data_IF_983235555574
#
_entry.id   IF_983235555574
#
_cell.length_a   1.000
_cell.length_b   1.000
_cell.length_c   1.000
_cell.angle_alpha   90.00
_cell.angle_beta   90.00
_cell.angle_gamma   90.00
#
_symmetry.space_group_name_H-M   'P 1'
#
loop_
_entity.id
_entity.type
_entity.pdbx_description
1 polymer ?
#
# COMPACT_ATOMS: atom_id res chain seq x y z
N UNK A 1 -3.57 16.99 -10.36
CA UNK A 1 -2.70 15.63 -11.07
C UNK A 1 -4.24 14.32 -10.72
N UNK A 2 -4.49 13.49 -11.56
CA UNK A 2 -5.32 12.20 -11.12
C UNK A 2 -4.54 11.30 -11.14
N UNK A 3 -5.34 10.72 -9.86
CA UNK A 3 -4.35 9.45 -9.41
C UNK A 3 -5.90 8.37 -9.07
N UNK A 4 -5.23 7.03 -9.42
CA UNK A 4 -6.16 5.70 -9.21
C UNK A 4 -6.07 4.59 -7.51
N UNK A 5 -6.47 5.22 -6.59
CA UNK A 5 -6.73 4.62 -5.59
C UNK A 5 -7.59 3.48 -5.09
N UNK A 6 -6.92 1.95 -5.41
CA UNK A 6 -7.51 0.88 -5.34
C UNK A 6 -8.02 0.36 -3.33
N UNK A 7 -9.25 -0.06 -3.21
CA UNK A 7 -9.14 -0.74 -1.68
C UNK A 7 -10.41 -1.53 -1.52
N UNK A 8 -9.87 -2.79 -0.62
CA UNK A 8 -11.40 -4.05 -0.65
C UNK A 8 -12.45 -3.09 0.08
N UNK A 9 -12.04 -2.20 0.58
CA UNK A 9 -13.89 -1.84 1.43
C UNK A 9 -13.90 -0.20 1.14
N UNK A 10 -15.13 -0.07 1.09
CA UNK A 10 -15.07 1.57 0.98
C UNK A 10 -14.56 2.26 2.14
N UNK A 11 -14.42 3.66 1.30
CA UNK A 11 -13.57 4.65 1.94
C UNK A 11 -14.84 5.89 2.30
N UNK A 12 -15.07 6.42 3.39
CA UNK A 12 -15.97 7.18 4.34
C UNK A 12 -15.70 8.41 3.84
N UNK A 13 -14.57 8.24 4.45
CA UNK A 13 -13.66 9.43 4.48
C UNK A 13 -12.49 9.27 4.71
N UNK A 14 -11.32 10.08 3.49
CA UNK A 14 -10.02 9.96 3.71
C UNK A 14 -9.37 10.40 4.88
N UNK A 15 -9.36 9.75 5.90
CA UNK A 15 -8.91 10.22 7.25
C UNK A 15 -7.63 9.23 7.25
N UNK A 16 -6.45 10.42 7.98
CA UNK A 16 -4.62 9.76 8.63
C UNK A 16 -4.81 8.68 8.76
N UNK A 17 -6.05 7.77 9.50
CA UNK A 17 -5.55 6.46 10.08
C UNK A 17 -5.96 5.19 9.07
N UNK A 18 -6.70 5.73 7.75
CA UNK A 18 -6.75 4.66 7.07
C UNK A 18 -5.57 4.79 5.66
N UNK A 19 -4.57 5.26 6.39
CA UNK A 19 -3.43 5.07 4.99
C UNK A 19 -2.87 3.74 4.29
N UNK A 20 -3.49 2.43 4.58
CA UNK A 20 -3.12 1.44 3.59
C UNK A 20 -3.73 1.30 2.80
N UNK A 21 -3.13 1.11 1.82
CA UNK A 21 -3.86 0.39 -0.03
C UNK A 21 -3.35 -1.29 0.87
N UNK A 22 -3.25 -2.53 0.12
CA UNK A 22 -3.03 -4.32 0.72
C UNK A 22 -1.56 -4.24 -0.66
N UNK A 23 -0.97 -2.90 0.08
CA UNK A 23 0.69 -2.56 -0.67
C UNK A 23 2.03 -3.91 0.12
N UNK A 24 2.56 -4.20 -0.13
CA UNK A 24 3.91 -4.83 0.44
C UNK A 24 3.74 -4.30 2.14
N UNK A 25 3.40 -5.56 2.86
CA UNK A 25 3.41 -4.71 4.35
C UNK A 25 4.61 -3.77 4.59
N UNK A 26 5.90 -4.08 4.38
CA UNK A 26 7.44 -3.42 4.64
C UNK A 26 7.21 -1.75 4.07
N UNK A 27 6.21 -1.97 3.15
CA UNK A 27 6.23 0.16 2.64
C UNK A 27 4.89 0.74 2.89
N UNK A 28 3.87 -0.32 2.97
CA UNK A 28 1.90 0.38 3.29
C UNK A 28 1.91 1.41 3.99
N UNK A 29 2.60 1.35 5.50
CA UNK A 29 2.32 2.48 6.49
C UNK A 29 2.92 3.71 6.36
N UNK A 30 3.74 3.83 5.36
CA UNK A 30 4.40 5.48 5.00
C UNK A 30 3.03 6.46 4.37
N UNK A 31 2.14 6.04 3.69
CA UNK A 31 1.15 7.02 3.41
C UNK A 31 0.87 6.34 2.27
N UNK A 32 -0.83 7.11 1.60
CA UNK A 32 -1.57 6.55 0.61
C UNK A 32 -0.91 6.52 -0.85
N UNK A 33 -0.96 5.30 -0.82
CA UNK A 33 -0.51 4.67 -2.31
C UNK A 33 -1.45 4.84 -3.42
N UNK A 34 -1.03 5.28 -4.40
CA UNK A 34 -1.91 5.66 -5.65
C UNK A 34 -0.89 5.12 -7.06
N UNK A 35 -1.70 4.80 -7.71
CA UNK A 35 -1.24 4.76 -9.04
C UNK A 35 -1.83 5.86 -10.56
N UNK A 36 -0.94 6.19 -11.19
CA UNK A 36 -1.11 6.61 -12.51
C UNK A 36 -2.42 6.19 -13.59
N UNK A 37 -2.80 4.77 -13.30
CA UNK A 37 -3.43 3.99 -14.21
C UNK A 37 -4.52 3.07 -13.22
N UNK A 38 -5.77 3.10 -13.87
CA UNK A 38 -6.43 2.85 -13.60
C UNK A 38 -6.28 1.39 -13.13
N UNK A 39 -5.95 0.70 -13.80
CA UNK A 39 -5.87 -0.92 -14.19
C UNK A 39 -4.46 -0.97 -13.21
N UNK A 40 -3.72 -0.45 -13.06
CA UNK A 40 -2.77 -0.65 -12.14
C UNK A 40 -3.46 -0.78 -10.30
N UNK A 41 -4.29 -0.14 -10.62
CA UNK A 41 -4.98 -0.05 -8.89
C UNK A 41 -6.13 -0.94 -8.92
N UNK A 42 -6.33 -1.86 -9.14
CA UNK A 42 -7.13 -3.01 -9.40
C UNK A 42 -6.69 -4.16 -8.27
N UNK A 43 -5.38 -4.80 -8.55
CA UNK A 43 -4.96 -5.26 -7.68
C UNK A 43 -5.19 -4.83 -6.18
N UNK A 44 -5.19 -3.49 -5.74
CA UNK A 44 -4.90 -3.26 -4.37
C UNK A 44 -6.20 -3.35 -3.90
N UNK A 45 -7.77 -3.43 -4.92
CA UNK A 45 -8.87 -3.42 -4.70
C UNK A 45 -9.27 -5.20 -4.32
N UNK A 46 -8.68 -6.03 -4.54
CA UNK A 46 -8.72 -7.43 -4.71
C UNK A 46 -8.28 -8.18 -3.47
N UNK A 47 -9.02 -8.87 -2.74
CA UNK A 47 -7.91 -9.78 -1.63
C UNK A 47 -9.10 -10.82 -1.31
N UNK A 48 -8.48 -11.60 0.17
CA UNK A 48 -9.43 -12.09 0.99
C UNK A 48 -10.13 -11.43 2.54
N UNK A 49 -11.07 -11.55 3.18
CA UNK A 49 -11.19 -11.01 4.49
C UNK A 49 -11.53 -12.84 5.40
N UNK A 50 -11.20 -12.51 6.38
CA UNK A 50 -11.65 -13.83 6.99
C UNK A 50 -12.91 -13.68 7.86
N UNK A 51 -13.71 -14.73 7.74
CA UNK A 51 -14.99 -14.23 8.43
C UNK A 51 -15.03 -15.62 9.52
N UNK A 52 -15.82 -15.30 10.55
CA UNK A 52 -16.32 -16.42 11.16
C UNK A 52 -18.08 -16.80 11.20
N UNK A 53 -17.70 -17.96 10.52
CA UNK A 53 -19.44 -18.70 10.30
C UNK A 53 -19.55 -19.68 10.51
N UNK A 54 -21.08 -19.71 11.01
CA UNK A 54 -21.29 -21.18 11.45
C UNK A 54 -21.06 -22.07 10.75
N UNK A 55 -20.55 -23.52 11.15
CA UNK A 55 -20.08 -24.43 9.89
C UNK A 55 -21.44 -24.97 9.33
N UNK A 56 -21.07 -25.54 7.93
CA UNK A 56 -22.60 -26.20 7.50
C UNK A 56 -22.28 -27.87 7.58
N UNK A 57 -20.90 -28.00 8.13
CA UNK A 57 -20.59 -29.49 8.23
C UNK A 57 -19.79 -30.00 9.61
N UNK A 58 -19.63 -29.17 10.42
CA UNK A 58 -19.14 -29.16 11.63
C UNK A 58 -20.14 -28.82 12.47
N UNK A 59 -19.97 -29.99 13.86
CA UNK A 59 -21.18 -29.43 14.74
C UNK A 59 -20.59 -30.00 15.80
N UNK A 60 -20.87 -29.30 16.91
CA UNK A 60 -20.64 -29.74 19.06
C UNK A 60 -21.36 -30.63 19.11
N UNK A 61 -20.75 -31.58 19.82
CA UNK A 61 -21.54 -32.92 20.94
C UNK A 61 -23.15 -32.20 21.10
N UNK A 62 -23.25 -30.99 21.38
CA UNK A 62 -24.53 -30.87 21.66
C UNK A 62 -25.20 -30.71 20.39
N UNK A 63 -24.98 -30.84 19.19
CA UNK A 63 -25.80 -30.68 17.82
C UNK A 63 -25.77 -29.21 17.47
N UNK A 64 -25.32 -28.04 18.12
CA UNK A 64 -24.91 -27.02 17.91
C UNK A 64 -23.85 -27.06 16.61
N UNK A 65 -24.33 -25.76 15.20
CA UNK A 65 -22.76 -25.87 14.38
C UNK A 65 -21.41 -25.15 15.02
N UNK A 66 -20.61 -25.60 14.60
CA UNK A 66 -19.08 -25.23 14.98
C UNK A 66 -18.83 -23.67 14.29
N UNK A 67 -18.00 -22.82 15.23
CA UNK A 67 -18.00 -21.52 14.19
C UNK A 67 -16.71 -21.88 13.76
N UNK A 68 -16.15 -21.75 12.54
CA UNK A 68 -15.29 -21.67 11.52
C UNK A 68 -14.75 -20.47 11.01
N UNK A 69 -13.43 -20.16 10.95
CA UNK A 69 -13.06 -19.00 9.97
C UNK A 69 -12.50 -19.67 8.74
N UNK A 70 -13.30 -19.03 7.51
CA UNK A 70 -13.29 -19.04 6.11
C UNK A 70 -12.71 -17.73 5.63
N UNK A 71 -11.38 -17.61 4.80
CA UNK A 71 -10.87 -16.54 3.92
C UNK A 71 -12.15 -17.02 2.46
N UNK A 72 -12.75 -15.65 2.06
CA UNK A 72 -13.77 -14.93 1.51
C UNK A 72 -12.72 -14.18 0.48
N UNK A 73 -13.17 -14.51 -0.68
CA UNK A 73 -12.78 -13.17 -1.57
C UNK A 73 -13.57 -11.40 -1.82
N UNK A 74 -13.19 -10.89 -1.58
CA UNK A 74 -13.49 -9.52 -1.50
C UNK A 74 -13.03 -8.32 -2.71
N UNK A 75 -14.67 -7.95 -3.15
CA UNK A 75 -14.18 -7.34 -4.64
C UNK A 75 -13.92 -5.74 -4.24
N UNK A 76 -13.25 -4.77 -4.68
CA UNK A 76 -13.79 -3.45 -4.06
C UNK A 76 -13.72 -2.41 -4.75
N UNK A 77 -13.48 -0.97 -4.53
CA UNK A 77 -13.66 -0.06 -5.32
C UNK A 77 -12.22 0.82 -5.59
N UNK A 78 -12.03 0.98 -6.73
CA UNK A 78 -11.16 2.10 -7.63
C UNK A 78 -11.43 3.52 -7.22
N UNK A 79 -11.42 4.50 -6.57
CA UNK A 79 -11.25 5.94 -6.69
C UNK A 79 -10.70 6.85 -7.74
N UNK A 80 -11.68 7.40 -8.18
CA UNK A 80 -10.60 8.38 -8.67
C UNK A 80 -10.23 9.37 -8.30
N UNK A 81 -9.00 9.97 -7.92
CA UNK A 81 -8.69 11.18 -7.43
C UNK A 81 -8.13 12.40 -7.87
N UNK A 82 -8.85 13.96 -7.43
CA UNK A 82 -8.00 14.98 -8.40
C UNK A 82 -6.62 15.14 -6.79
N UNK A 83 -5.73 15.24 -7.09
CA UNK A 83 -5.01 16.06 -6.62
C UNK A 83 -3.86 17.14 -6.70
N UNK A 84 -4.42 18.56 -5.91
CA UNK A 84 -4.04 19.96 -6.15
C UNK A 84 -2.32 19.65 -6.37
N UNK A 85 -1.62 19.78 -7.49
CA UNK A 85 -0.15 20.28 -7.30
C UNK A 85 0.84 20.07 -6.30
N UNK A 86 0.98 18.31 -5.79
CA UNK A 86 1.82 18.44 -4.55
C UNK A 86 3.09 18.33 -5.00
N UNK A 87 3.82 18.54 -3.86
CA UNK A 87 5.19 18.63 -3.81
C UNK A 87 5.79 17.52 -3.72
N UNK A 88 6.03 16.52 -4.83
CA UNK A 88 6.37 15.09 -4.30
C UNK A 88 7.89 15.19 -4.65
N UNK A 89 8.69 14.01 -3.62
CA UNK A 89 10.32 13.25 -4.09
C UNK A 89 9.87 12.23 -5.21
N UNK A 90 10.70 12.95 -6.43
CA UNK A 90 10.61 12.22 -7.33
C UNK A 90 11.79 11.31 -7.35
N UNK A 91 11.25 9.80 -7.47
CA UNK A 91 12.28 8.59 -7.95
C UNK A 91 12.33 8.07 -8.82
N UNK A 92 13.30 8.84 -10.19
CA UNK A 92 13.33 8.59 -11.54
C UNK A 92 15.05 8.27 -11.61
N UNK A 93 15.22 7.39 -12.78
CA UNK A 93 16.52 7.06 -13.54
C UNK A 93 16.14 5.98 -14.47
N UNK A 94 17.02 6.48 -15.69
CA UNK A 94 17.24 6.21 -16.67
C UNK A 94 18.34 4.84 -16.89
N UNK A 95 19.24 4.44 -15.62
CA UNK A 95 19.93 4.05 -15.47
C UNK A 95 19.50 2.43 -14.25
N UNK A 96 19.02 2.98 -13.61
CA UNK A 96 18.85 1.87 -12.37
C UNK A 96 17.32 1.60 -12.28
N UNK A 97 16.62 0.88 -11.48
CA UNK A 97 15.67 0.91 -10.77
C UNK A 97 14.74 1.90 -9.97
N UNK A 98 13.67 2.64 -10.20
CA UNK A 98 12.94 3.67 -9.84
C UNK A 98 13.03 3.25 -8.18
N UNK A 99 12.79 1.64 -7.83
CA UNK A 99 12.34 1.53 -6.69
C UNK A 99 13.13 1.38 -6.40
N UNK A 100 15.01 0.68 -6.62
CA UNK A 100 15.85 0.59 -5.66
C UNK A 100 16.34 2.13 -5.52
N UNK A 101 15.89 2.80 -5.86
CA UNK A 101 16.24 4.21 -5.69
C UNK A 101 15.49 4.57 -4.27
N UNK A 102 14.23 4.52 -4.14
CA UNK A 102 13.25 5.14 -2.80
C UNK A 102 13.88 3.67 -2.03
N UNK A 103 14.01 2.89 -2.33
CA UNK A 103 14.52 1.78 -1.02
C UNK A 103 15.63 2.19 -0.53
N UNK A 104 16.94 2.54 -1.04
CA UNK A 104 17.84 2.71 -0.66
C UNK A 104 17.71 3.72 0.00
N UNK A 105 16.89 4.74 -0.12
CA UNK A 105 17.00 6.36 0.82
C UNK A 105 15.81 5.70 2.34
N UNK A 106 15.41 5.02 1.89
CA UNK A 106 13.98 4.33 2.95
C UNK A 106 15.15 3.44 4.06
N UNK A 107 16.07 3.05 3.20
CA UNK A 107 17.08 2.08 4.07
C UNK A 107 17.96 2.66 5.44
N UNK A 108 18.45 4.03 5.03
CA UNK A 108 18.83 4.63 6.06
C UNK A 108 18.46 4.49 7.41
N UNK A 109 16.90 4.16 7.64
CA UNK A 109 15.98 4.24 8.64
C UNK A 109 15.55 2.77 9.03
N UNK A 110 16.72 1.91 8.07
CA UNK A 110 15.77 0.25 8.68
C UNK A 110 16.89 -0.39 9.33
N UNK A 111 16.59 -0.95 10.34
CA UNK A 111 17.58 -1.97 11.25
C UNK A 111 16.57 -3.22 10.59
N UNK A 112 17.72 -3.98 10.48
CA UNK A 112 17.79 -5.20 9.77
C UNK A 112 18.62 -6.33 10.98
N UNK A 113 17.88 -7.49 10.78
CA UNK A 113 18.67 -8.59 11.64
C UNK A 113 18.98 -10.19 10.76
N UNK A 114 19.99 -10.11 10.64
CA UNK A 114 20.24 -11.67 10.25
C UNK A 114 21.50 -12.55 10.73
N UNK A 115 21.34 -13.86 10.74
CA UNK A 115 22.30 -14.48 11.44
C UNK A 115 24.16 -14.42 10.86
N UNK A 116 24.28 -14.05 9.99
CA UNK A 116 25.65 -13.87 9.28
C UNK A 116 26.45 -13.07 8.85
N UNK A 117 25.92 -11.78 8.61
CA UNK A 117 26.69 -10.16 8.41
C UNK A 117 26.11 -9.18 9.32
N UNK A 118 26.92 -8.11 9.15
CA UNK A 118 26.84 -6.68 9.67
C UNK A 118 26.03 -5.63 8.86
N UNK A 119 26.18 -5.74 7.64
CA UNK A 119 25.77 -4.65 6.90
C UNK A 119 24.63 -5.59 5.82
N UNK A 120 23.67 -5.31 6.53
CA UNK A 120 21.93 -5.47 5.66
C UNK A 120 21.67 -4.24 4.55
N UNK A 121 21.13 -4.58 4.00
CA UNK A 121 20.08 -3.62 2.93
C UNK A 121 18.86 -4.46 2.62
N UNK A 122 17.77 -3.79 2.07
CA UNK A 122 16.46 -4.32 1.63
C UNK A 122 16.60 -5.73 0.72
N UNK A 123 17.88 -5.88 -0.11
CA UNK A 123 18.01 -6.60 -1.51
C UNK A 123 19.00 -7.80 -0.73
N UNK A 124 19.37 -7.56 1.00
CA UNK A 124 19.72 -9.10 1.25
C UNK A 124 18.68 -9.89 1.97
N UNK A 125 17.77 -9.97 1.83
CA UNK A 125 15.95 -10.64 2.26
C UNK A 125 16.14 -11.00 4.07
N UNK A 126 16.72 -9.57 4.32
CA UNK A 126 16.92 -10.10 6.24
C UNK A 126 15.48 -9.62 6.68
N UNK A 127 15.17 -9.48 7.98
CA UNK A 127 13.97 -9.73 8.60
C UNK A 127 14.42 -7.52 9.37
N UNK A 128 13.35 -7.36 8.98
CA UNK A 128 13.12 -5.86 9.45
C UNK A 128 12.66 -5.74 10.53
N UNK A 129 13.26 -5.32 11.81
CA UNK A 129 12.87 -5.37 12.83
C UNK A 129 11.87 -4.05 13.28
N UNK A 130 12.52 -2.59 12.94
CA UNK A 130 11.55 -1.67 13.23
C UNK A 130 10.59 -1.07 12.00
N UNK A 131 9.55 -1.94 11.21
CA UNK A 131 9.43 -1.55 10.16
C UNK A 131 8.37 -0.22 9.86
N UNK A 132 7.67 -0.02 11.27
CA UNK A 132 6.88 1.47 11.54
C UNK A 132 7.38 2.32 11.80
N UNK A 133 8.10 2.88 12.77
CA UNK A 133 9.62 3.37 12.67
C UNK A 133 10.64 3.76 11.78
N UNK A 134 10.61 2.77 10.77
CA UNK A 134 11.65 3.49 9.68
C UNK A 134 10.82 4.13 8.64
N UNK A 135 9.64 3.73 8.13
CA UNK A 135 8.53 4.33 7.68
C UNK A 135 8.31 5.55 8.34
N UNK A 136 8.14 5.95 9.73
CA UNK A 136 7.89 7.24 10.12
C UNK A 136 9.14 8.28 10.20
N UNK A 137 10.25 7.48 10.39
CA UNK A 137 11.48 8.51 10.24
C UNK A 137 11.45 8.51 8.67
N UNK A 138 11.56 8.06 7.80
CA UNK A 138 11.45 8.27 6.52
C UNK A 138 10.50 9.40 5.96
N UNK A 139 9.13 8.97 6.51
CA UNK A 139 8.25 10.31 6.04
C UNK A 139 8.68 11.42 6.38
N UNK A 140 8.64 11.48 8.30
CA UNK A 140 8.94 12.70 8.50
C UNK A 140 10.27 13.71 8.40
N UNK A 141 11.39 12.45 7.38
CA UNK A 141 12.74 13.61 6.78
C UNK A 141 12.31 13.91 5.53
N UNK A 142 11.28 13.11 4.67
CA UNK A 142 11.26 13.75 3.59
C UNK A 142 9.53 15.08 4.03
N UNK A 143 9.09 14.99 4.75
CA UNK A 143 8.47 16.43 5.27
C UNK A 143 9.36 17.38 5.64
N UNK A 144 10.43 17.56 6.48
CA UNK A 144 10.93 18.12 6.71
C UNK A 144 12.01 18.89 5.35
N UNK A 145 12.05 18.47 4.44
CA UNK A 145 12.69 18.85 3.30
C UNK A 145 11.39 19.19 2.38
N UNK A 146 10.25 19.42 3.18
CA UNK A 146 9.13 20.18 2.49
C UNK A 146 7.89 19.51 1.39
N UNK A 147 8.70 17.99 1.20
CA UNK A 147 7.50 17.24 0.65
C UNK A 147 6.38 16.63 1.13
N UNK A 148 5.39 16.53 0.40
CA UNK A 148 4.12 16.02 1.07
C UNK A 148 3.61 14.67 0.54
N UNK A 149 4.64 13.67 -0.44
CA UNK A 149 4.71 12.67 -0.90
C UNK A 149 5.90 12.49 -1.94
N UNK A 150 5.78 11.34 -2.18
CA UNK A 150 6.84 11.10 -3.14
C UNK A 150 6.08 10.00 -4.33
N UNK A 151 6.94 10.29 -5.99
CA UNK A 151 6.80 9.50 -6.50
C UNK A 151 7.37 8.19 -7.07
N UNK A 152 7.46 7.28 -7.53
CA UNK A 152 8.42 6.13 -7.75
C UNK A 152 7.48 5.84 -9.49
N UNK A 153 8.76 6.45 -10.39
CA UNK A 153 8.33 6.38 -11.61
C UNK A 153 8.67 4.69 -12.42
N UNK A 154 7.74 5.06 -13.34
CA UNK A 154 7.95 3.43 -14.14
C UNK A 154 8.20 1.88 -13.42
N UNK A 155 7.65 2.14 -12.48
CA UNK A 155 7.65 0.83 -11.47
C UNK A 155 6.73 -0.05 -11.91
N UNK A 156 7.68 -0.78 -11.55
CA UNK A 156 7.23 -2.29 -12.80
C UNK A 156 6.33 -3.65 -11.50
N UNK A 157 5.00 -3.18 -12.14
CA UNK A 157 3.80 -4.16 -11.38
C UNK A 157 3.43 -5.69 -12.27
N UNK A 158 3.50 -6.34 -11.73
CA UNK A 158 3.19 -8.13 -12.10
C UNK A 158 2.31 -7.89 -13.70
N UNK A 159 1.19 -6.41 -13.84
CA UNK A 159 0.67 -6.35 -14.98
C UNK A 159 1.13 -5.29 -15.68
N UNK A 160 2.22 -4.79 -15.83
CA UNK A 160 2.65 -3.35 -16.66
C UNK A 160 3.76 -2.72 -15.65
N UNK A 161 3.38 -1.31 -16.67
CA UNK A 161 4.42 -0.12 -15.75
C UNK A 161 3.69 0.83 -15.86
N UNK A 162 3.53 1.17 -14.40
CA UNK A 162 2.62 2.42 -13.82
C UNK A 162 3.21 3.62 -13.17
N UNK A 163 2.95 4.42 -12.73
CA UNK A 163 3.40 5.56 -12.06
C UNK A 163 3.56 5.32 -10.33
N UNK A 164 3.78 5.20 -9.07
CA UNK A 164 3.43 5.01 -8.08
C UNK A 164 3.53 5.85 -7.22
N UNK A 165 2.47 6.36 -6.62
CA UNK A 165 2.47 7.71 -5.64
C UNK A 165 2.36 7.14 -4.59
N UNK A 166 2.36 8.11 -3.57
CA UNK A 166 2.60 8.13 -1.84
C UNK A 166 2.37 9.15 -1.30
N UNK A 167 1.27 9.46 -0.69
CA UNK A 167 0.77 10.72 -0.54
C UNK A 167 1.04 10.65 1.17
N UNK A 168 1.77 11.68 2.21
CA UNK A 168 1.85 11.57 3.38
C UNK A 168 0.30 11.90 3.67
N UNK A 169 -0.55 12.77 3.35
CA UNK A 169 -2.11 13.06 3.80
C UNK A 169 -2.79 13.08 2.20
N UNK A 170 -4.25 12.98 2.15
CA UNK A 170 -4.88 13.03 1.24
C UNK A 170 -5.98 14.36 1.89
N UNK A 171 -5.77 15.55 2.36
CA UNK A 171 -7.07 15.95 2.95
C UNK A 171 -8.12 16.40 2.26
N UNK A 172 -9.13 15.29 2.37
CA UNK A 172 -10.65 16.10 1.87
C UNK A 172 -10.80 15.65 0.30
N UNK A 173 -9.70 15.01 -0.58
CA UNK A 173 -9.47 14.71 -1.99
C UNK A 173 -10.55 14.91 -2.78
N UNK A 174 -10.97 15.40 -3.79
CA UNK A 174 -11.47 16.13 -4.54
C UNK A 174 -11.73 14.56 -5.25
N UNK A 175 -12.83 13.24 -5.02
CA UNK A 175 -13.35 12.17 -5.67
C UNK A 175 -14.14 12.66 -6.89
N UNK A 176 -13.64 11.96 -8.28
CA UNK A 176 -14.05 12.26 -9.47
C UNK A 176 -15.08 11.28 -9.72
N UNK A 177 -14.91 9.85 -9.03
CA UNK A 177 -15.57 9.11 -9.49
C UNK A 177 -15.24 7.61 -8.54
N UNK A 178 -15.85 7.00 -8.50
CA UNK A 178 -15.98 5.81 -7.70
C UNK A 178 -16.67 4.42 -8.37
N UNK A 179 -15.44 3.40 -8.60
CA UNK A 179 -15.39 2.55 -9.89
C UNK A 179 -15.75 1.13 -8.78
N UNK A 180 -16.66 0.44 -8.77
CA UNK A 180 -16.26 -0.93 -8.65
C UNK A 180 -15.38 -1.89 -9.38
N UNK A 181 -14.70 -2.97 -8.37
CA UNK A 181 -13.70 -3.32 -9.60
C UNK A 181 -14.17 -4.68 -10.41
N UNK A 182 -15.97 -4.69 -10.22
CA UNK A 182 -16.30 -5.54 -11.37
C UNK A 182 -16.98 -5.04 -12.47
N UNK A 183 -16.83 -3.79 -12.96
CA UNK A 183 -16.98 -2.61 -13.64
C UNK A 183 -15.60 -2.64 -14.45
N UNK A 184 -14.82 -2.98 -14.11
CA UNK A 184 -13.48 -2.90 -15.09
C UNK A 184 -12.89 -3.96 -15.76
#
# INVERSE_FOLDING_TARGET
>A
MIAYFGTMNKVEDFTSEVKTQNVDNVIGTIGYWLTSDIHSAKPYAIGTETVYQKSETEFWEDGKPKVIQVDKPVTGFIYKIFIDEPNLKVYDSNTNDSYDLFMNDRDKYCEYIHARKRDFTWKDNATLLNMEEANEKFRTSLIQHGYEGFIIQNYKLQHGVTDLYCLFSINSPLISDIIPVENL
#
